data_IF_862944342754
#
_entry.id   IF_862944342754
#
_cell.length_a   1.000
_cell.length_b   1.000
_cell.length_c   1.000
_cell.angle_alpha   90.00
_cell.angle_beta   90.00
_cell.angle_gamma   90.00
#
_symmetry.space_group_name_H-M   'P 1'
#
loop_
_entity.id
_entity.type
_entity.pdbx_description
1 polymer ?
#
# COMPACT_ATOMS: atom_id res chain seq x y z
N UNK A 1 -58.72 12.37 -46.89
CA UNK A 1 -58.46 11.88 -45.40
C UNK A 1 -56.86 12.47 -45.05
N UNK A 2 -56.92 13.27 -44.42
CA UNK A 2 -55.81 13.74 -43.94
C UNK A 2 -54.88 12.73 -42.89
N UNK A 3 -53.40 12.43 -43.13
CA UNK A 3 -52.76 12.36 -42.21
C UNK A 3 -51.69 13.46 -42.12
N UNK A 4 -50.87 13.61 -40.88
CA UNK A 4 -50.12 14.86 -40.71
C UNK A 4 -48.91 14.21 -40.27
N UNK A 5 -47.74 15.00 -40.87
CA UNK A 5 -46.61 15.26 -39.71
C UNK A 5 -45.61 14.76 -39.17
N UNK A 6 -44.66 14.94 -38.87
CA UNK A 6 -43.34 14.19 -38.08
C UNK A 6 -42.68 14.20 -38.28
N UNK A 7 -41.63 15.44 -37.88
CA UNK A 7 -39.55 15.60 -37.94
C UNK A 7 -39.65 14.46 -36.93
N UNK A 8 -38.22 14.09 -36.83
CA UNK A 8 -37.53 13.63 -36.12
C UNK A 8 -36.07 14.00 -36.09
N UNK A 9 -35.85 14.66 -35.09
CA UNK A 9 -34.22 15.33 -35.31
C UNK A 9 -33.23 14.27 -34.30
N UNK A 10 -32.19 14.35 -34.37
CA UNK A 10 -30.95 14.04 -33.70
C UNK A 10 -30.06 12.77 -34.02
N UNK A 11 -28.62 12.94 -34.58
CA UNK A 11 -28.28 11.62 -34.25
C UNK A 11 -27.23 12.16 -33.12
N UNK A 12 -26.99 11.48 -32.01
CA UNK A 12 -26.14 11.35 -30.76
C UNK A 12 -24.90 10.57 -30.62
N UNK A 13 -24.21 10.83 -31.21
CA UNK A 13 -22.60 10.14 -31.06
C UNK A 13 -21.79 10.25 -30.14
N UNK A 14 -22.43 9.71 -29.04
CA UNK A 14 -21.64 9.47 -27.96
C UNK A 14 -20.93 8.11 -27.06
N UNK A 15 -19.78 8.03 -27.40
CA UNK A 15 -18.81 6.94 -26.50
C UNK A 15 -17.72 6.79 -26.48
N UNK A 16 -17.13 8.06 -25.24
CA UNK A 16 -15.29 7.37 -25.42
C UNK A 16 -15.19 6.55 -24.35
N UNK A 17 -15.44 5.53 -24.34
CA UNK A 17 -14.65 4.90 -22.80
C UNK A 17 -13.12 4.33 -22.86
N UNK A 18 -12.59 5.66 -22.44
CA UNK A 18 -11.25 5.24 -21.73
C UNK A 18 -10.98 3.75 -20.79
N UNK A 19 -10.03 3.23 -21.22
CA UNK A 19 -9.93 2.33 -19.93
C UNK A 19 -9.53 2.34 -19.05
N UNK A 20 -9.17 2.35 -17.91
CA UNK A 20 -8.90 2.53 -17.02
C UNK A 20 -7.83 1.02 -16.22
N UNK A 21 -6.40 1.31 -17.04
CA UNK A 21 -5.64 -0.21 -16.67
C UNK A 21 -5.40 0.65 -14.90
N UNK A 22 -5.77 -0.44 -14.38
CA UNK A 22 -5.98 -0.76 -13.03
C UNK A 22 -4.24 -2.21 -12.96
N UNK A 23 -3.28 -1.22 -12.88
CA UNK A 23 -2.00 -2.00 -12.42
C UNK A 23 -1.86 -2.08 -10.80
N UNK A 24 -2.64 -3.09 -10.28
CA UNK A 24 -2.34 -3.96 -9.53
C UNK A 24 -0.61 -4.53 -9.11
N UNK A 25 0.03 -3.42 -8.72
CA UNK A 25 1.65 -4.22 -7.88
C UNK A 25 0.99 -4.85 -7.12
N UNK A 26 1.32 -6.25 -7.21
CA UNK A 26 1.33 -7.08 -6.03
C UNK A 26 2.90 -7.71 -5.97
N UNK A 27 3.63 -6.98 -5.33
CA UNK A 27 4.84 -8.28 -5.02
C UNK A 27 4.40 -9.49 -4.56
N UNK A 28 5.32 -10.54 -5.09
CA UNK A 28 5.06 -11.46 -4.33
C UNK A 28 6.34 -12.23 -3.66
N UNK A 29 6.36 -12.58 -2.42
CA UNK A 29 6.97 -14.01 -2.12
C UNK A 29 7.74 -13.79 -0.89
N UNK A 30 7.66 -15.53 -0.85
CA UNK A 30 8.64 -15.77 0.48
C UNK A 30 9.13 -14.96 1.42
N UNK A 31 9.63 -15.64 2.68
CA UNK A 31 9.86 -14.74 4.29
C UNK A 31 11.38 -14.13 3.93
N UNK A 32 12.09 -13.68 3.13
CA UNK A 32 12.88 -12.19 2.91
C UNK A 32 11.66 -11.57 1.33
N UNK A 33 10.62 -11.25 1.99
CA UNK A 33 10.08 -10.46 1.57
C UNK A 33 10.22 -8.75 1.57
N UNK A 34 10.19 -8.17 0.00
CA UNK A 34 10.12 -6.75 0.67
C UNK A 34 9.53 -6.20 -0.93
N UNK A 35 8.58 -5.33 -0.17
CA UNK A 35 7.95 -3.67 -1.39
C UNK A 35 7.70 -3.12 -0.95
N UNK A 36 7.38 -1.68 -1.85
CA UNK A 36 7.09 -0.78 -1.52
C UNK A 36 5.75 -0.18 -2.31
N UNK A 37 5.15 0.78 -1.32
CA UNK A 37 4.11 1.23 -2.02
C UNK A 37 3.87 2.93 -2.02
N UNK A 38 3.76 3.77 -2.94
CA UNK A 38 4.50 5.31 -2.80
C UNK A 38 5.80 5.05 -2.31
N UNK A 39 5.64 5.96 -1.27
CA UNK A 39 6.91 6.58 0.04
C UNK A 39 6.92 5.66 0.99
N UNK A 40 6.53 4.68 0.95
CA UNK A 40 6.22 3.59 2.30
C UNK A 40 7.10 1.99 1.42
N UNK A 41 7.95 1.50 1.98
CA UNK A 41 8.42 0.08 1.93
C UNK A 41 8.17 -0.51 3.16
N UNK A 42 8.19 -1.98 2.78
CA UNK A 42 7.88 -3.08 3.61
C UNK A 42 8.88 -3.73 3.48
N UNK A 43 9.82 -4.54 4.70
CA UNK A 43 10.69 -5.34 4.67
C UNK A 43 10.28 -6.54 5.77
N UNK A 44 9.82 -7.67 5.09
CA UNK A 44 9.93 -9.02 6.00
C UNK A 44 11.22 -9.95 6.33
N UNK A 45 12.03 -10.24 7.14
CA UNK A 45 12.96 -10.42 7.10
C UNK A 45 12.74 -11.78 8.12
N UNK A 46 13.37 -13.16 7.87
CA UNK A 46 12.57 -14.37 7.93
C UNK A 46 13.23 -15.61 7.40
N UNK A 47 12.40 -16.88 6.87
CA UNK A 47 12.65 -18.29 6.44
C UNK A 47 11.54 -18.97 6.77
N UNK A 48 10.86 -19.46 5.74
CA UNK A 48 9.86 -19.99 5.34
C UNK A 48 8.71 -19.54 6.09
N UNK A 49 7.72 -19.56 7.20
CA UNK A 49 6.48 -19.23 7.84
C UNK A 49 6.81 -18.15 9.12
N UNK A 50 8.56 -18.80 9.54
CA UNK A 50 9.12 -17.62 10.96
C UNK A 50 9.35 -16.39 10.18
N UNK A 51 8.90 -15.11 10.70
CA UNK A 51 8.99 -13.89 11.17
C UNK A 51 9.59 -14.03 11.87
N UNK A 52 11.52 -13.38 11.72
CA UNK A 52 11.87 -12.53 12.66
C UNK A 52 12.19 -11.25 12.85
N UNK A 53 11.98 -10.28 11.97
CA UNK A 53 11.45 -8.75 12.23
C UNK A 53 10.53 -8.69 10.43
N UNK A 54 9.87 -7.29 10.66
CA UNK A 54 9.33 -6.45 10.24
C UNK A 54 9.87 -5.29 10.31
N UNK A 55 10.31 -4.25 9.12
CA UNK A 55 10.80 -3.13 8.86
C UNK A 55 10.21 -2.32 7.88
N UNK A 56 9.49 -1.14 8.47
CA UNK A 56 9.12 0.04 7.87
C UNK A 56 10.04 1.03 7.18
N UNK A 57 10.14 1.52 5.83
CA UNK A 57 11.47 2.74 5.87
C UNK A 57 10.29 3.33 4.30
N UNK A 58 11.51 4.61 4.12
CA UNK A 58 11.14 5.15 3.01
C UNK A 58 11.02 4.78 1.94
N UNK A 59 11.25 4.94 0.70
CA UNK A 59 11.52 5.49 -0.78
C UNK A 59 12.53 6.30 -0.64
N UNK A 60 13.73 6.16 -1.66
CA UNK A 60 14.43 7.33 -2.04
C UNK A 60 13.56 8.67 -2.75
N UNK A 61 14.08 10.20 -1.96
CA UNK A 61 13.15 11.21 -2.11
C UNK A 61 12.30 11.45 -1.23
N UNK A 62 11.85 10.30 -0.52
CA UNK A 62 10.40 9.49 0.35
C UNK A 62 10.21 10.28 1.76
N UNK A 63 11.14 11.14 2.12
CA UNK A 63 11.42 11.94 3.38
C UNK A 63 9.96 12.59 3.90
N UNK A 64 9.49 12.25 5.02
CA UNK A 64 8.52 12.92 5.54
C UNK A 64 8.31 12.74 7.25
N UNK A 65 7.72 14.51 8.00
CA UNK A 65 7.44 14.03 9.40
C UNK A 65 6.52 13.65 9.81
N UNK A 66 6.56 12.34 10.40
CA UNK A 66 5.24 11.08 10.66
C UNK A 66 5.55 10.56 11.43
N UNK A 67 4.90 8.88 10.99
CA UNK A 67 4.85 7.88 11.70
C UNK A 67 5.23 6.73 10.77
N UNK A 68 5.56 5.86 11.07
CA UNK A 68 5.21 4.15 10.12
C UNK A 68 4.06 3.12 11.18
N UNK A 69 2.77 2.85 10.60
CA UNK A 69 2.11 1.97 11.39
C UNK A 69 2.84 0.59 10.83
N UNK A 70 2.90 -0.62 11.44
CA UNK A 70 3.31 -2.11 11.01
C UNK A 70 1.78 -2.81 11.49
N UNK A 71 1.26 -3.35 11.02
CA UNK A 71 0.42 -4.47 11.33
C UNK A 71 0.57 -5.47 10.12
N UNK A 72 -0.58 -6.40 11.25
CA UNK A 72 -0.93 -7.86 10.37
C UNK A 72 0.18 -8.79 11.03
N UNK A 73 -0.33 -10.49 11.00
CA UNK A 73 0.00 -11.45 11.72
C UNK A 73 0.27 -11.26 13.26
N UNK A 74 -0.90 -10.70 13.79
CA UNK A 74 -0.69 -10.16 15.04
C UNK A 74 -0.21 -9.07 15.43
N UNK A 75 0.20 -8.24 15.05
CA UNK A 75 1.14 -7.04 15.04
C UNK A 75 0.32 -5.85 14.87
N UNK A 76 -0.07 -4.79 16.15
CA UNK A 76 -0.41 -3.65 15.66
C UNK A 76 0.66 -2.74 16.25
N UNK A 77 1.56 -2.11 15.67
CA UNK A 77 2.45 -1.04 16.52
C UNK A 77 2.70 0.46 15.70
N UNK A 78 2.67 1.41 16.12
CA UNK A 78 3.27 2.57 15.81
C UNK A 78 4.40 2.84 16.35
N UNK A 79 5.32 3.53 15.29
CA UNK A 79 6.82 4.44 15.23
C UNK A 79 5.93 5.49 16.50
N UNK A 80 7.33 5.91 17.06
CA UNK A 80 7.57 7.17 17.18
C UNK A 80 6.83 8.63 16.08
N UNK A 81 6.34 9.99 16.66
CA UNK A 81 6.37 10.40 15.49
C UNK A 81 7.76 11.04 15.79
N UNK A 82 8.86 11.44 14.27
CA UNK A 82 9.69 12.32 13.80
C UNK A 82 9.94 12.37 12.80
N UNK A 83 10.88 12.59 12.27
CA UNK A 83 11.84 13.11 10.86
C UNK A 83 11.79 11.31 10.58
N UNK A 84 11.43 10.69 8.94
CA UNK A 84 11.97 9.46 8.90
C UNK A 84 12.86 9.92 7.24
N UNK A 85 13.81 9.48 7.16
CA UNK A 85 14.74 9.49 6.09
C UNK A 85 14.63 8.52 5.30
N UNK A 86 15.39 8.44 4.17
CA UNK A 86 15.77 6.96 3.35
C UNK A 86 16.28 5.87 3.74
N UNK A 87 17.38 6.63 4.81
CA UNK A 87 18.55 5.71 5.57
C UNK A 87 17.39 4.97 6.80
N UNK A 88 16.59 5.51 7.53
CA UNK A 88 16.14 5.16 8.36
C UNK A 88 15.12 4.22 8.22
N UNK A 89 15.24 3.30 9.44
CA UNK A 89 14.21 2.06 9.63
C UNK A 89 13.22 2.08 10.64
N UNK A 90 11.62 1.52 11.34
CA UNK A 90 10.82 1.49 11.86
C UNK A 90 10.94 -0.10 12.13
N UNK A 91 11.65 -1.04 12.92
CA UNK A 91 11.84 -2.49 12.75
C UNK A 91 10.98 -3.04 14.12
N UNK A 92 9.74 -3.97 13.77
CA UNK A 92 9.35 -4.64 15.00
C UNK A 92 9.62 -5.70 15.14
N UNK A 93 10.68 -6.41 16.16
CA UNK A 93 10.86 -7.93 16.06
C UNK A 93 9.75 -8.47 16.40
N UNK A 94 9.39 -10.38 15.64
CA UNK A 94 8.77 -11.06 15.96
C UNK A 94 9.18 -12.12 16.51
N UNK A 95 10.30 -12.69 16.05
CA UNK A 95 11.17 -14.01 16.32
C UNK A 95 9.60 -15.21 16.36
N UNK A 96 8.94 -15.38 15.71
CA UNK A 96 7.68 -16.49 15.51
C UNK A 96 6.85 -16.82 14.55
N UNK A 97 6.30 -18.12 13.90
CA UNK A 97 5.95 -18.63 12.99
C UNK A 97 4.66 -17.64 12.88
N UNK A 98 4.33 -17.35 11.21
CA UNK A 98 2.70 -16.66 11.36
C UNK A 98 2.11 -17.84 10.30
N UNK A 99 0.78 -17.94 10.49
CA UNK A 99 0.19 -18.80 9.35
C UNK A 99 0.33 -18.53 8.16
N UNK A 100 0.36 -19.76 6.98
CA UNK A 100 0.41 -19.78 5.82
C UNK A 100 -0.73 -18.82 5.34
N UNK A 101 0.01 -18.05 4.49
CA UNK A 101 -1.31 -16.86 3.57
C UNK A 101 -1.34 -15.31 5.09
N UNK A 102 -0.45 -15.36 5.75
CA UNK A 102 -0.56 -13.98 6.90
C UNK A 102 -0.10 -13.09 6.05
N UNK A 103 -0.81 -11.58 6.27
CA UNK A 103 -0.19 -10.37 5.58
C UNK A 103 -0.06 -9.76 6.37
N UNK A 104 1.09 -9.01 5.90
CA UNK A 104 1.71 -8.16 7.26
C UNK A 104 2.16 -6.93 6.30
N UNK A 105 1.29 -5.53 6.85
CA UNK A 105 1.33 -4.81 6.14
C UNK A 105 2.25 -3.24 6.83
N UNK A 106 3.26 -2.14 6.18
CA UNK A 106 3.56 -1.51 6.98
C UNK A 106 3.44 -0.35 6.21
N UNK A 107 2.63 1.03 6.76
CA UNK A 107 1.84 2.08 6.11
C UNK A 107 2.82 3.78 6.77
N UNK A 108 2.87 4.31 6.05
CA UNK A 108 3.88 5.77 6.56
C UNK A 108 2.56 7.07 6.32
N UNK A 109 2.86 7.63 7.93
CA UNK A 109 1.52 8.70 7.99
C UNK A 109 2.56 10.08 8.16
N UNK A 110 2.07 10.93 7.28
CA UNK A 110 3.00 12.13 7.54
C UNK A 110 1.92 13.26 8.19
N UNK A 111 2.68 14.00 8.96
CA UNK A 111 1.70 15.08 9.72
C UNK A 111 2.39 16.03 9.08
N UNK A 112 0.89 17.13 8.55
CA UNK A 112 0.88 18.42 7.74
C UNK A 112 -0.05 19.22 8.40
N UNK A 113 0.46 20.20 8.71
CA UNK A 113 -0.77 21.50 9.11
C UNK A 113 -1.75 20.95 10.10
N UNK A 114 -1.74 19.65 11.01
CA UNK A 114 -2.03 19.44 12.26
C UNK A 114 -3.22 18.08 11.77
N UNK A 115 -2.83 17.71 10.47
CA UNK A 115 -3.56 16.85 9.15
C UNK A 115 -2.54 15.32 9.73
N UNK A 116 -3.31 14.15 8.92
CA UNK A 116 -2.51 13.06 8.84
C UNK A 116 -2.61 12.77 7.75
N UNK A 117 -1.81 12.47 6.85
CA UNK A 117 -1.64 12.11 5.17
C UNK A 117 -1.22 10.64 4.86
N UNK A 118 -1.89 9.67 4.37
CA UNK A 118 -0.84 8.84 3.92
C UNK A 118 -0.18 8.84 3.34
N UNK A 119 1.29 7.96 3.12
CA UNK A 119 2.31 8.14 2.27
C UNK A 119 2.37 7.05 1.66
N UNK A 120 1.54 5.90 1.73
CA UNK A 120 1.52 4.67 0.63
C UNK A 120 1.70 3.60 1.85
N UNK A 121 1.00 2.59 1.54
CA UNK A 121 0.39 0.95 2.37
C UNK A 121 1.59 -0.09 1.96
N UNK A 122 2.58 -0.39 1.87
CA UNK A 122 3.17 -1.62 1.43
C UNK A 122 2.60 -3.17 2.24
N UNK A 123 2.69 -4.06 1.39
CA UNK A 123 2.17 -5.28 1.86
C UNK A 123 2.38 -6.48 1.78
N UNK A 124 3.17 -7.12 2.48
CA UNK A 124 3.89 -8.26 2.11
C UNK A 124 2.70 -9.91 2.36
N UNK A 125 3.16 -10.88 1.67
CA UNK A 125 2.59 -12.06 2.52
C UNK A 125 3.25 -13.47 2.38
N UNK A 126 3.27 -13.65 3.87
CA UNK A 126 3.88 -14.85 4.30
C UNK A 126 3.75 -16.21 3.81
N UNK A 127 3.98 -16.62 2.98
CA UNK A 127 4.16 -18.21 2.36
C UNK A 127 5.43 -19.31 2.00
N UNK A 128 5.00 -20.22 2.21
CA UNK A 128 5.95 -21.25 1.71
C UNK A 128 6.25 -21.35 0.36
#
# INVERSE_FOLDING_TARGET
MSVTSGWMLRAGLGLVSLVALVLTATPSAEAGARGCNGRTCIDVEGSGLTVDRVSASTTWNGDFTGHFHVWGGGIDQNSATGFWGYHQKFSVPLGRDLPNGSVLCAEGWEHIDGRVESRGRACEEVRF
#
